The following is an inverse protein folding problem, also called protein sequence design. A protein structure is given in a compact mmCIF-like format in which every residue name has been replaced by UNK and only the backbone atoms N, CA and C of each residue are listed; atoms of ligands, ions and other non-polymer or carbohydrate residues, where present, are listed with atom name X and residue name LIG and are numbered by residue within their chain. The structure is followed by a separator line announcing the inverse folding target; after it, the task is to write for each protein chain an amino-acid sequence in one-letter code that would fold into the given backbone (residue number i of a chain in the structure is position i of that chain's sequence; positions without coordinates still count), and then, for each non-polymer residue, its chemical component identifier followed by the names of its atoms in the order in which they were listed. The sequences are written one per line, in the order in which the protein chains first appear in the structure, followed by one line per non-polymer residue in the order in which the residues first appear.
data_IF_570374795381
#
_entry.id   IF_570374795381
#
_cell.length_a   1.000
_cell.length_b   1.000
_cell.length_c   1.000
_cell.angle_alpha   90.00
_cell.angle_beta   90.00
_cell.angle_gamma   90.00
#
_symmetry.space_group_name_H-M   'P 1'
#
loop_
_entity.id
_entity.type
_entity.pdbx_description
1 polymer ?
#
# COMPACT_ATOMS: atom_id res chain seq x y z
N UNK A 1 19.42 -18.13 5.36
CA UNK A 1 18.32 -17.45 5.38
C UNK A 1 18.60 -16.03 5.39
N UNK A 2 17.73 -14.96 4.25
CA UNK A 2 18.30 -14.11 3.77
C UNK A 2 17.56 -13.28 4.78
N UNK A 3 17.96 -12.80 5.91
CA UNK A 3 17.33 -12.36 6.72
C UNK A 3 17.71 -10.55 6.51
N UNK A 4 18.15 -10.29 5.67
CA UNK A 4 18.13 -8.78 4.84
C UNK A 4 16.54 -8.85 4.14
N UNK A 5 16.62 -9.90 3.40
CA UNK A 5 15.16 -9.67 2.12
C UNK A 5 14.16 -9.68 3.17
N UNK A 6 13.69 -10.10 4.78
CA UNK A 6 13.07 -10.24 5.64
C UNK A 6 13.23 -8.89 6.55
N UNK A 7 13.95 -8.15 6.81
CA UNK A 7 13.88 -6.80 7.34
C UNK A 7 14.00 -6.42 6.26
N UNK A 8 13.97 -5.77 4.98
CA UNK A 8 13.41 -4.78 4.32
C UNK A 8 12.10 -4.99 3.95
N UNK A 9 11.37 -6.52 3.47
CA UNK A 9 10.32 -6.56 3.62
C UNK A 9 9.20 -6.00 5.03
N UNK A 10 9.99 -6.84 5.86
CA UNK A 10 8.89 -5.70 7.11
C UNK A 10 8.98 -4.53 7.31
N UNK A 11 9.99 -4.10 7.15
CA UNK A 11 10.41 -2.47 7.34
C UNK A 11 9.28 -1.37 6.18
N UNK A 12 9.26 -2.14 5.20
CA UNK A 12 8.85 -1.25 4.28
C UNK A 12 7.32 -1.33 4.05
N UNK A 13 6.72 -2.81 4.55
CA UNK A 13 5.72 -3.29 4.98
C UNK A 13 4.84 -2.68 6.16
N UNK A 14 5.38 -2.35 7.31
CA UNK A 14 5.13 -1.51 8.35
C UNK A 14 4.88 0.15 7.98
N UNK A 15 5.86 0.70 7.10
CA UNK A 15 5.64 1.58 7.08
C UNK A 15 4.63 1.92 5.98
N UNK A 16 4.60 0.89 5.03
CA UNK A 16 3.34 1.01 4.12
C UNK A 16 1.70 1.01 4.94
N UNK A 17 2.02 0.06 5.20
CA UNK A 17 0.43 -0.32 6.09
C UNK A 17 0.56 0.87 7.34
N UNK A 18 1.18 1.77 8.50
CA UNK A 18 1.28 2.21 8.83
C UNK A 18 0.91 3.48 8.39
N UNK A 19 1.45 3.89 7.24
CA UNK A 19 1.30 5.49 6.46
C UNK A 19 -0.05 5.31 6.20
N UNK A 20 -1.04 4.51 5.53
CA UNK A 20 -2.14 4.41 5.61
C UNK A 20 -3.38 4.43 6.77
N UNK A 21 -2.74 3.81 7.68
CA UNK A 21 -3.37 3.88 9.06
C UNK A 21 -3.53 5.02 9.47
N UNK A 22 -2.02 5.58 9.65
CA UNK A 22 -1.90 7.12 10.26
C UNK A 22 -2.84 8.10 8.57
N UNK A 23 -3.23 8.27 7.94
CA UNK A 23 -3.58 9.18 6.98
C UNK A 23 -4.78 8.98 6.94
N UNK A 24 -5.91 7.21 7.23
CA UNK A 24 -7.00 7.38 7.18
C UNK A 24 -7.43 7.85 8.91
N UNK A 25 -7.28 7.28 9.42
CA UNK A 25 -7.50 8.02 11.13
C UNK A 25 -7.09 8.87 11.61
N UNK A 26 -5.81 9.29 11.18
CA UNK A 26 -5.23 10.24 12.40
C UNK A 26 -5.41 11.37 11.19
N UNK A 27 -4.68 12.06 10.07
CA UNK A 27 -4.58 12.40 9.32
C UNK A 27 -5.63 13.65 8.85
N UNK A 28 -6.67 12.56 7.97
CA UNK A 28 -7.76 12.89 6.92
C UNK A 28 -8.01 13.86 7.93
N UNK A 29 -9.28 13.12 9.16
CA UNK A 29 -10.29 13.39 10.22
C UNK A 29 -9.61 14.53 11.00
N UNK A 30 -8.33 14.94 10.99
CA UNK A 30 -8.34 16.44 11.30
C UNK A 30 -7.78 17.41 10.11
N UNK A 31 -7.73 17.70 9.36
CA UNK A 31 -7.58 18.58 8.18
C UNK A 31 -9.14 18.64 7.92
N UNK A 32 -9.92 17.54 7.80
CA UNK A 32 -11.41 17.84 6.98
C UNK A 32 -11.88 18.57 8.20
N UNK A 33 -11.83 18.71 9.89
CA UNK A 33 -12.21 19.62 10.78
C UNK A 33 -11.57 21.12 10.40
N UNK A 34 -10.72 21.73 10.08
CA UNK A 34 -9.80 22.75 9.47
C UNK A 34 -10.25 23.39 8.53
N UNK A 35 -11.56 22.36 7.95
CA UNK A 35 -12.09 22.87 6.32
C UNK A 35 -11.32 22.95 4.90
N UNK A 36 -12.24 23.00 3.94
CA UNK A 36 -11.43 22.88 2.41
C UNK A 36 -10.42 23.93 2.49
N UNK A 37 -10.06 24.87 2.81
CA UNK A 37 -9.16 25.88 2.11
C UNK A 37 -8.00 25.10 2.72
N UNK A 38 -8.05 24.84 4.69
CA UNK A 38 -6.47 23.82 4.70
C UNK A 38 -6.14 22.54 3.99
N UNK A 39 -7.27 21.54 3.98
CA UNK A 39 -6.95 20.63 3.78
C UNK A 39 -6.92 20.30 2.43
N UNK A 40 -7.41 20.79 1.52
CA UNK A 40 -7.01 20.49 0.42
C UNK A 40 -5.64 20.94 -0.43
N UNK A 41 -4.93 21.91 -0.22
CA UNK A 41 -3.61 22.19 -0.05
C UNK A 41 -2.90 21.64 0.61
N UNK A 42 -3.11 21.04 1.69
CA UNK A 42 -2.32 20.66 2.31
C UNK A 42 -2.31 18.89 1.99
N UNK A 43 -3.48 18.39 1.68
CA UNK A 43 -3.55 16.76 1.12
C UNK A 43 -2.54 17.03 -0.17
N UNK A 44 -2.91 17.93 -0.92
CA UNK A 44 -2.26 18.49 -2.74
C UNK A 44 -0.56 17.86 -2.21
N UNK A 45 0.10 18.33 -1.31
CA UNK A 45 1.22 18.46 -1.32
C UNK A 45 1.96 17.18 -0.40
N UNK A 46 1.13 16.76 0.62
CA UNK A 46 1.26 15.49 1.06
C UNK A 46 1.38 14.34 0.54
N UNK A 47 0.11 14.38 -0.53
CA UNK A 47 0.29 13.34 -1.67
C UNK A 47 0.78 13.43 -2.64
N UNK A 48 1.79 14.12 -3.78
CA UNK A 48 2.65 14.56 -4.15
C UNK A 48 4.16 13.81 -3.48
N UNK A 49 4.22 13.62 -2.31
CA UNK A 49 5.51 12.64 -2.03
C UNK A 49 5.38 11.98 -1.71
N UNK A 50 3.78 11.35 -0.84
CA UNK A 50 3.25 10.41 0.12
C UNK A 50 2.99 9.29 -1.49
N UNK A 51 2.28 9.58 -2.49
CA UNK A 51 1.39 8.65 -3.24
C UNK A 51 2.95 8.37 -3.85
N UNK A 52 4.01 8.77 -4.57
CA UNK A 52 5.12 7.64 -5.29
C UNK A 52 6.00 6.72 -4.58
N UNK A 53 6.21 7.67 -3.23
CA UNK A 53 6.71 6.67 -2.16
C UNK A 53 5.91 5.38 -1.68
N UNK A 54 4.89 5.41 -1.55
CA UNK A 54 3.78 4.58 -1.56
C UNK A 54 3.75 3.26 -2.32
N UNK A 55 3.87 3.90 -3.48
CA UNK A 55 3.92 3.14 -4.80
C UNK A 55 4.96 2.48 -4.92
N UNK A 56 6.21 3.08 -4.31
CA UNK A 56 7.81 2.13 -4.32
C UNK A 56 7.38 1.58 -2.72
N UNK A 57 6.91 1.50 -2.33
CA UNK A 57 6.78 0.02 -0.86
C UNK A 57 5.99 -0.89 -1.37
N UNK A 58 4.84 -0.60 -1.78
CA UNK A 58 3.98 -1.44 -2.69
C UNK A 58 4.72 -2.33 -3.43
N UNK A 59 5.43 -1.86 -4.39
CA UNK A 59 6.41 -2.60 -5.76
C UNK A 59 7.16 -3.64 -4.60
N UNK A 60 8.15 -2.72 -3.55
CA UNK A 60 9.45 -3.52 -2.64
C UNK A 60 8.71 -5.17 -1.73
N UNK A 61 7.83 -4.41 -1.06
CA UNK A 61 6.76 -5.95 -0.45
C UNK A 61 6.22 -6.47 -1.37
N UNK A 62 5.18 -6.41 -2.01
CA UNK A 62 5.22 -7.51 -3.16
C UNK A 62 6.34 -8.06 -3.81
N UNK A 63 7.32 -7.44 -4.12
CA UNK A 63 8.47 -8.18 -4.96
C UNK A 63 9.45 -9.02 -4.01
N UNK A 64 9.28 -8.65 -2.40
CA UNK A 64 10.11 -9.12 -1.38
C UNK A 64 9.26 -10.32 -0.89
N UNK A 65 7.98 -10.03 -1.06
CA UNK A 65 7.05 -11.14 -0.67
C UNK A 65 7.12 -12.57 -1.58
N UNK A 66 7.22 -12.20 -2.79
CA UNK A 66 7.45 -13.20 -4.03
C UNK A 66 8.61 -13.99 -3.84
N UNK A 67 9.70 -13.15 -3.79
CA UNK A 67 11.13 -13.28 -3.76
C UNK A 67 11.16 -14.59 -2.13
N UNK A 68 10.88 -14.30 -1.42
CA UNK A 68 10.79 -15.10 0.45
C UNK A 68 10.08 -16.29 -0.39
N UNK A 69 8.63 -16.31 -0.71
CA UNK A 69 7.93 -17.46 -1.31
C UNK A 69 8.79 -18.60 -1.99
N UNK A 70 9.49 -18.26 -3.65
CA UNK A 70 10.42 -18.87 -4.15
C UNK A 70 11.41 -19.54 -3.99
N UNK A 71 12.07 -19.00 -2.80
CA UNK A 71 13.18 -18.97 -1.88
C UNK A 71 13.17 -20.14 -0.91
N UNK A 72 12.08 -20.03 -0.31
CA UNK A 72 11.50 -21.45 0.51
C UNK A 72 11.28 -22.41 -0.09
N UNK A 73 11.12 -22.68 -1.83
CA UNK A 73 11.06 -23.70 -2.05
C UNK A 73 10.08 -24.76 -1.56
N UNK A 74 8.79 -24.17 -1.49
CA UNK A 74 7.98 -25.37 -0.93
C UNK A 74 6.90 -25.90 -1.92
N UNK A 75 6.50 -27.05 -1.93
CA UNK A 75 5.64 -27.44 -2.81
C UNK A 75 4.90 -27.03 -2.70
N UNK A 76 3.81 -26.82 -4.09
CA UNK A 76 2.33 -25.91 -4.17
C UNK A 76 1.63 -26.37 -3.19
N UNK A 77 1.39 -28.20 -2.79
CA UNK A 77 0.31 -28.22 -1.93
C UNK A 77 0.28 -27.61 -0.47
N UNK A 78 1.65 -27.03 0.40
CA UNK A 78 1.61 -26.56 1.44
C UNK A 78 0.67 -25.65 1.19
N UNK A 79 0.98 -24.06 0.32
CA UNK A 79 0.04 -23.07 0.06
C UNK A 79 -1.67 -23.28 0.46
N UNK A 80 -2.23 -24.58 0.03
CA UNK A 80 -3.39 -24.87 0.39
C UNK A 80 -3.95 -26.02 1.16
N UNK A 81 -2.73 -27.07 2.14
CA UNK A 81 -2.92 -27.40 3.21
C UNK A 81 -2.52 -26.89 4.30
N UNK A 82 -1.94 -25.83 4.42
CA UNK A 82 -1.57 -25.35 5.84
C UNK A 82 -1.92 -23.78 6.10
N UNK A 83 -2.24 -23.77 7.50
CA UNK A 83 -2.85 -22.28 7.87
C UNK A 83 -1.91 -21.28 7.84
N UNK A 84 -0.63 -21.43 7.35
CA UNK A 84 0.73 -20.56 7.10
C UNK A 84 0.18 -20.22 5.26
N UNK A 85 0.27 -21.48 4.61
CA UNK A 85 -0.04 -21.07 3.34
C UNK A 85 -1.22 -20.34 2.86
N UNK A 86 -2.20 -20.63 3.27
CA UNK A 86 -3.27 -20.06 2.49
C UNK A 86 -3.32 -18.35 3.58
N UNK A 87 -2.57 -18.27 4.79
CA UNK A 87 -2.57 -16.67 5.36
C UNK A 87 -1.47 -16.06 4.11
N UNK A 88 -0.55 -16.24 3.54
CA UNK A 88 0.29 -16.48 2.88
C UNK A 88 -0.11 -15.37 1.32
N UNK A 89 -1.67 -16.86 0.95
CA UNK A 89 -2.19 -16.71 -0.07
C UNK A 89 -3.46 -15.42 -0.03
N UNK A 90 -3.57 -15.47 1.11
CA UNK A 90 -4.70 -14.44 1.26
C UNK A 90 -4.18 -12.92 0.77
N UNK A 91 -3.01 -12.86 1.84
CA UNK A 91 -2.20 -11.53 2.04
C UNK A 91 -1.57 -11.00 0.40
N UNK A 92 -1.23 -12.07 -0.63
CA UNK A 92 -1.16 -11.61 -1.57
C UNK A 92 -2.08 -11.14 -2.44
N UNK A 93 -3.29 -11.70 -2.28
CA UNK A 93 -4.26 -11.42 -2.75
C UNK A 93 -4.73 -10.06 -2.17
N UNK A 94 -4.31 -9.94 -1.14
CA UNK A 94 -5.19 -8.50 -0.24
C UNK A 94 -3.69 -7.37 -1.18
N UNK A 95 -2.73 -7.92 -1.20
CA UNK A 95 -1.57 -6.31 -1.85
C UNK A 95 -1.69 -6.28 -3.51
N UNK A 96 -2.42 -7.56 -3.82
CA UNK A 96 -2.69 -7.47 -5.34
C UNK A 96 -4.10 -5.93 -5.50
N UNK A 97 -5.10 -6.71 -4.86
CA UNK A 97 -6.27 -5.42 -4.82
C UNK A 97 -5.57 -4.64 -4.52
N UNK A 98 -4.81 -4.51 -3.25
CA UNK A 98 -4.59 -2.81 -3.10
C UNK A 98 -3.78 -2.12 -3.75
N UNK A 99 -3.17 -2.88 -4.69
CA UNK A 99 -2.15 -2.12 -5.71
C UNK A 99 -2.85 -1.47 -6.91
N UNK A 100 -3.99 -2.50 -7.35
CA UNK A 100 -4.59 -2.26 -8.69
C UNK A 100 -5.74 -1.14 -8.01
N UNK A 101 -6.48 -1.13 -6.76
CA UNK A 101 -7.49 0.07 -6.22
C UNK A 101 -6.97 1.15 -6.57
N UNK A 102 -5.54 0.77 -5.52
CA UNK A 102 -5.08 2.35 -5.51
C UNK A 102 -4.28 2.95 -6.06
N UNK A 103 -3.73 2.51 -7.09
CA UNK A 103 -2.88 2.93 -8.56
C UNK A 103 -2.96 2.97 -9.81
N UNK A 104 -4.07 2.03 -10.05
CA UNK A 104 -5.04 1.80 -11.19
C UNK A 104 -6.48 2.22 -11.51
N UNK A 105 -6.97 2.12 -10.08
CA UNK A 105 -8.37 3.39 -10.02
C UNK A 105 -8.52 4.86 -9.36
N UNK A 106 -7.97 4.92 -8.27
CA UNK A 106 -7.83 5.64 -7.60
C UNK A 106 -7.07 6.92 -7.81
N UNK A 107 -5.73 6.83 -7.59
CA UNK A 107 -4.82 7.22 -8.68
C UNK A 107 -5.51 8.29 -9.44
N UNK A 108 -5.86 7.61 -10.84
CA UNK A 108 -5.74 7.96 -11.79
C UNK A 108 -7.41 8.80 -11.97
N UNK A 109 -8.20 8.31 -10.97
CA UNK A 109 -10.01 8.76 -11.43
C UNK A 109 -9.15 10.22 -10.15
N UNK A 110 -8.42 10.57 -9.36
CA UNK A 110 -8.35 11.64 -8.82
C UNK A 110 -8.01 12.93 -9.14
N UNK A 111 -6.59 12.36 -10.63
CA UNK A 111 -6.06 12.98 -11.26
C UNK A 111 -7.24 13.73 -12.61
N UNK A 112 -8.11 12.61 -12.54
CA UNK A 112 -9.47 13.58 -13.61
C UNK A 112 -10.17 13.90 -12.79
N UNK A 113 -10.61 13.80 -11.87
CA UNK A 113 -11.35 14.99 -10.93
C UNK A 113 -10.63 16.08 -10.93
N UNK A 114 -9.34 16.70 -10.66
CA UNK A 114 -8.57 17.75 -10.80
C UNK A 114 -8.74 18.09 -11.72
N UNK A 115 -8.29 17.56 -12.86
CA UNK A 115 -8.38 18.50 -14.41
C UNK A 115 -9.89 18.65 -14.64
N UNK A 116 -10.70 17.75 -13.51
CA UNK A 116 -12.18 18.61 -14.26
C UNK A 116 -12.90 19.72 -13.49
N UNK A 117 -11.88 20.63 -12.47
CA UNK A 117 -12.52 21.61 -11.64
C UNK A 117 -13.51 20.89 -10.20
N UNK A 118 -13.21 19.56 -10.53
CA UNK A 118 -14.12 18.85 -9.27
C UNK A 118 -13.29 17.83 -8.49
N UNK A 119 -11.68 17.82 -8.47
CA UNK A 119 -11.12 17.62 -7.54
C UNK A 119 -11.50 17.78 -6.15
N UNK A 120 -11.29 17.09 -5.17
CA UNK A 120 -11.34 17.79 -3.73
C UNK A 120 -10.27 18.77 -3.60
#
# INVERSE_FOLDING_TARGET
MDIALRIVHVAFGIFWAGTVIFATFILLPRLKKLGPAIEQPTLKEIMRVTSPTMMICSVVVLGTGIAMVLRAQLPVNVFFSTGWGIAMFIAFIAIVIAVIVGFGILAPSGARMEKLGRGF
#
